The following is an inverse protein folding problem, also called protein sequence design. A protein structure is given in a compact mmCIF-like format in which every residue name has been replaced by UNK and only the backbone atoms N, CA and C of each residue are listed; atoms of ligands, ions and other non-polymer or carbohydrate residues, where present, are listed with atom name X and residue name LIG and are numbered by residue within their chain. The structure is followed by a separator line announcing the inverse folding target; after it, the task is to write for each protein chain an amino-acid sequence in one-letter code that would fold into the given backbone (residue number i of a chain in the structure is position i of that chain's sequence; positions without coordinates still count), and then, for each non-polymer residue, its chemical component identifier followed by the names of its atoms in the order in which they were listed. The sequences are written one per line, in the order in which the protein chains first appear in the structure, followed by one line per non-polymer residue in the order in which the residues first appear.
data_IF_851453555992
#
_entry.id   IF_851453555992
#
_cell.length_a   1.000
_cell.length_b   1.000
_cell.length_c   1.000
_cell.angle_alpha   90.00
_cell.angle_beta   90.00
_cell.angle_gamma   90.00
#
_symmetry.space_group_name_H-M   'P 1'
#
loop_
_entity.id
_entity.type
_entity.pdbx_description
1 polymer ?
#
# COMPACT_ATOMS: atom_id res chain seq x y z
N UNK A 1 -1.62 -11.95 -1.44
CA UNK A 1 0.04 -12.20 -0.51
C UNK A 1 0.43 -10.48 -0.56
N UNK A 2 -1.08 -9.63 -0.61
CA UNK A 2 -1.21 -8.31 0.26
C UNK A 2 -0.92 -8.01 1.12
N UNK A 3 -1.71 -9.27 2.29
CA UNK A 3 -1.72 -9.14 3.74
C UNK A 3 -0.42 -9.05 4.32
N UNK A 4 0.89 -9.59 3.60
CA UNK A 4 2.17 -9.88 4.23
C UNK A 4 2.83 -8.17 4.42
N UNK A 5 2.74 -7.41 2.97
CA UNK A 5 3.34 -6.42 2.51
C UNK A 5 2.49 -5.57 3.67
N UNK A 6 1.49 -5.36 3.87
CA UNK A 6 0.71 -4.62 5.04
C UNK A 6 1.16 -4.47 6.39
N UNK A 7 0.93 -6.12 6.92
CA UNK A 7 1.25 -6.25 7.98
C UNK A 7 2.85 -6.04 8.73
N UNK A 8 4.10 -6.00 7.84
CA UNK A 8 5.32 -5.58 7.51
C UNK A 8 5.56 -3.77 8.26
N UNK A 9 4.51 -3.48 6.93
CA UNK A 9 4.54 -1.99 6.87
C UNK A 9 4.23 -1.10 8.19
N UNK A 10 3.49 -1.92 8.47
CA UNK A 10 2.52 -1.45 10.61
C UNK A 10 3.72 -2.08 11.67
N UNK A 11 3.96 -3.06 11.51
CA UNK A 11 5.38 -3.79 12.42
C UNK A 11 6.32 -2.48 12.46
N UNK A 12 6.86 -1.84 11.21
CA UNK A 12 8.21 -0.90 11.46
C UNK A 12 8.02 0.25 11.47
N UNK A 13 6.46 1.05 11.45
CA UNK A 13 6.02 2.08 12.07
C UNK A 13 6.05 2.01 13.47
N UNK A 14 5.01 0.59 13.78
CA UNK A 14 5.22 0.66 15.69
C UNK A 14 7.19 0.09 15.80
N UNK A 15 7.24 -0.05 15.40
CA UNK A 15 8.95 -0.38 15.81
C UNK A 15 9.53 0.99 16.23
N UNK A 16 9.34 1.89 14.94
CA UNK A 16 9.72 2.94 14.72
C UNK A 16 9.48 4.14 16.04
N UNK A 17 7.62 3.77 16.62
CA UNK A 17 7.44 4.40 17.24
C UNK A 17 7.47 3.90 18.73
N UNK A 18 7.89 3.01 19.10
CA UNK A 18 8.93 2.41 20.20
C UNK A 18 9.77 3.14 20.67
N UNK A 19 10.52 3.05 19.81
CA UNK A 19 11.88 3.95 19.51
C UNK A 19 11.78 5.14 20.08
N UNK A 20 11.05 5.89 19.55
CA UNK A 20 10.70 7.50 19.72
C UNK A 20 10.04 7.42 21.18
N UNK A 21 9.37 6.72 21.60
CA UNK A 21 8.82 6.54 22.94
C UNK A 21 10.61 6.38 24.23
N UNK A 22 10.96 5.28 23.43
CA UNK A 22 12.53 5.21 24.81
C UNK A 22 13.18 6.41 24.42
N UNK A 23 13.44 6.85 23.73
CA UNK A 23 14.20 8.18 23.22
C UNK A 23 13.90 9.20 23.39
N UNK A 24 12.21 9.37 23.98
CA UNK A 24 11.42 10.53 24.77
C UNK A 24 11.30 10.21 26.21
N UNK A 25 11.90 9.25 27.18
CA UNK A 25 11.71 8.69 28.35
C UNK A 25 13.11 9.02 28.66
N UNK A 26 14.11 8.27 27.81
CA UNK A 26 15.71 9.10 27.99
C UNK A 26 15.87 10.46 28.40
N UNK A 27 15.44 11.41 27.26
CA UNK A 27 15.55 12.66 27.82
C UNK A 27 14.61 13.26 29.12
N UNK A 28 13.05 12.28 28.93
CA UNK A 28 12.58 13.15 30.12
C UNK A 28 13.28 12.57 31.53
N UNK A 29 13.63 11.38 31.80
CA UNK A 29 14.89 10.98 32.88
C UNK A 29 15.92 11.77 33.37
N UNK A 30 16.63 12.43 31.85
CA UNK A 30 17.63 13.30 32.05
C UNK A 30 17.64 14.53 32.33
N UNK A 31 16.50 14.99 31.86
CA UNK A 31 15.75 15.93 32.23
C UNK A 31 15.53 16.52 33.91
N UNK A 32 15.19 15.40 34.20
CA UNK A 32 14.43 14.97 35.50
C UNK A 32 15.83 15.13 36.76
N UNK A 33 16.51 14.36 36.21
CA UNK A 33 17.88 14.20 36.97
C UNK A 33 18.97 15.60 37.15
N UNK A 34 18.37 16.48 35.77
CA UNK A 34 19.24 17.62 35.87
C UNK A 34 19.07 18.83 36.55
N UNK A 35 17.45 18.31 36.88
CA UNK A 35 16.57 19.63 37.61
C UNK A 35 17.22 20.29 38.62
N UNK A 36 18.69 19.34 39.29
CA UNK A 36 19.63 20.16 40.28
C UNK A 36 20.21 21.03 39.91
N UNK A 37 20.20 21.28 38.53
CA UNK A 37 21.15 22.68 37.41
C UNK A 37 19.67 23.03 36.93
N UNK A 38 18.45 24.20 37.73
CA UNK A 38 17.11 23.95 37.71
C UNK A 38 16.89 24.74 36.23
N UNK A 39 17.75 25.84 35.75
CA UNK A 39 17.18 26.23 33.93
C UNK A 39 18.04 25.12 32.98
N UNK A 40 18.74 24.11 33.11
CA UNK A 40 19.24 23.08 32.24
C UNK A 40 17.80 22.39 32.11
N UNK A 41 17.52 21.72 33.64
CA UNK A 41 16.63 20.66 33.86
C UNK A 41 15.44 21.13 33.09
N UNK A 42 14.62 22.38 33.26
CA UNK A 42 13.47 23.33 32.36
C UNK A 42 13.83 23.05 31.40
N UNK A 43 15.16 23.12 30.23
CA UNK A 43 15.24 23.41 28.99
C UNK A 43 14.57 21.83 28.62
N UNK A 44 15.62 21.05 29.18
CA UNK A 44 15.14 19.95 28.63
C UNK A 44 13.68 19.14 29.01
N UNK A 45 13.18 19.32 29.80
CA UNK A 45 11.76 19.39 29.94
C UNK A 45 11.02 19.25 28.83
N UNK A 46 11.11 20.66 29.13
CA UNK A 46 10.00 21.57 27.81
C UNK A 46 10.16 20.67 26.19
N UNK A 47 11.81 20.37 26.04
CA UNK A 47 11.96 19.46 25.03
C UNK A 47 11.93 18.42 24.54
N UNK A 48 11.39 16.90 26.32
CA UNK A 48 10.75 16.41 26.10
C UNK A 48 9.09 16.32 26.08
N UNK A 49 8.68 17.28 26.92
CA UNK A 49 7.32 17.66 26.57
C UNK A 49 7.03 18.05 24.92
N UNK A 50 7.45 18.99 24.29
CA UNK A 50 7.35 18.66 22.71
C UNK A 50 7.97 17.27 21.75
N UNK A 51 8.38 16.53 22.38
CA UNK A 51 8.45 15.22 22.02
C UNK A 51 8.04 14.32 21.99
N UNK A 52 7.15 15.16 23.05
CA UNK A 52 5.18 13.84 23.88
C UNK A 52 4.51 13.79 23.01
N UNK A 53 4.15 15.34 22.55
CA UNK A 53 3.15 16.27 21.63
C UNK A 53 2.90 15.59 20.23
N UNK A 54 4.51 15.69 19.70
CA UNK A 54 5.00 15.21 18.46
C UNK A 54 4.84 14.04 18.49
N UNK A 55 5.17 13.05 19.48
CA UNK A 55 4.49 11.43 19.33
C UNK A 55 3.49 11.21 19.01
N UNK A 56 2.14 11.68 19.87
CA UNK A 56 0.92 11.90 20.19
C UNK A 56 0.26 12.39 18.61
N UNK A 57 1.06 13.24 17.90
CA UNK A 57 1.08 13.30 16.55
C UNK A 57 1.37 12.38 15.22
N UNK A 58 2.28 11.60 15.47
CA UNK A 58 2.57 10.33 14.55
C UNK A 58 1.92 9.58 14.94
N UNK A 59 1.63 9.17 15.81
CA UNK A 59 0.46 8.34 16.41
C UNK A 59 -0.44 8.63 15.71
N UNK A 60 -1.59 9.74 15.87
CA UNK A 60 -2.59 9.90 15.49
C UNK A 60 -2.83 9.98 13.84
N UNK A 61 -1.82 10.44 13.54
CA UNK A 61 -1.93 10.66 11.64
C UNK A 61 -1.29 10.00 11.22
N UNK A 62 -0.41 9.09 11.47
CA UNK A 62 0.17 7.97 11.11
C UNK A 62 -0.34 6.13 10.83
N UNK A 63 -0.30 5.96 12.68
CA UNK A 63 -1.05 4.95 12.91
C UNK A 63 -2.09 4.36 12.52
N UNK A 64 -3.01 5.44 13.76
CA UNK A 64 -4.26 5.36 13.42
C UNK A 64 -4.73 4.99 11.98
N UNK A 65 -4.33 5.85 10.93
CA UNK A 65 -4.87 5.83 9.65
C UNK A 65 -4.60 4.24 8.54
N UNK A 66 -3.36 4.31 9.32
CA UNK A 66 -2.63 2.91 8.89
C UNK A 66 -3.51 1.63 9.14
N UNK A 67 -3.75 1.59 10.19
CA UNK A 67 -4.61 0.71 10.75
C UNK A 67 -6.32 0.74 10.07
N UNK A 68 -6.82 1.86 10.07
CA UNK A 68 -8.16 1.82 9.32
C UNK A 68 -7.60 1.87 8.07
N UNK A 69 -6.82 1.63 7.28
CA UNK A 69 -6.66 1.05 5.88
C UNK A 69 -6.23 2.09 5.12
N UNK A 70 -6.68 3.15 5.49
CA UNK A 70 -6.26 4.64 4.97
C UNK A 70 -4.93 4.79 4.55
N UNK A 71 -4.14 3.98 3.42
CA UNK A 71 -2.78 4.44 3.16
C UNK A 71 -2.40 5.18 2.41
N UNK A 72 -3.77 5.53 1.52
CA UNK A 72 -3.11 7.37 1.05
C UNK A 72 -2.85 8.62 1.77
N UNK A 73 -4.28 8.51 2.44
CA UNK A 73 -3.79 9.83 3.79
C UNK A 73 -2.88 9.18 4.64
N UNK A 74 -2.30 8.24 4.69
CA UNK A 74 -1.35 8.08 5.23
C UNK A 74 0.26 8.30 5.26
N UNK A 75 0.31 8.60 3.61
CA UNK A 75 1.41 8.74 3.26
C UNK A 75 2.43 9.94 3.06
N UNK A 76 1.27 11.55 3.08
CA UNK A 76 2.12 11.91 3.14
C UNK A 76 2.55 12.79 4.32
N UNK A 77 1.65 12.29 5.54
CA UNK A 77 2.35 13.11 7.00
C UNK A 77 3.70 11.95 7.31
N UNK A 78 3.79 10.47 7.11
CA UNK A 78 4.46 9.37 7.17
C UNK A 78 5.88 10.02 6.42
N UNK A 79 6.09 10.49 5.32
CA UNK A 79 6.70 11.12 4.53
C UNK A 79 7.70 12.41 5.17
N UNK A 80 6.80 13.44 6.39
CA UNK A 80 7.03 14.76 6.19
C UNK A 80 7.70 14.59 8.12
N UNK A 81 6.96 13.13 8.39
CA UNK A 81 7.51 13.13 10.09
C UNK A 81 8.79 12.17 9.92
N UNK A 82 9.37 11.30 8.66
CA UNK A 82 10.34 10.53 8.25
C UNK A 82 11.44 11.80 8.60
N UNK A 83 11.21 12.76 7.56
CA UNK A 83 12.44 13.73 7.29
C UNK A 83 12.36 14.49 8.70
N UNK A 84 11.41 15.03 9.14
CA UNK A 84 11.73 15.90 10.02
C UNK A 84 12.22 14.97 11.62
N UNK A 85 11.68 13.98 11.45
CA UNK A 85 12.74 12.63 12.66
C UNK A 85 14.54 12.57 12.64
N UNK A 86 14.10 12.52 11.41
CA UNK A 86 15.88 12.29 10.69
C UNK A 86 16.80 13.76 11.04
N UNK A 87 16.24 14.56 11.06
CA UNK A 87 16.64 16.23 10.92
C UNK A 87 17.01 16.54 12.42
N UNK A 88 15.70 16.00 13.37
CA UNK A 88 15.64 16.59 14.60
C UNK A 88 16.00 15.69 15.92
N UNK A 89 15.74 14.59 15.85
CA UNK A 89 16.18 13.32 16.86
C UNK A 89 16.86 12.00 16.76
N UNK A 90 17.37 11.71 15.51
CA UNK A 90 17.86 10.47 15.85
C UNK A 90 18.20 9.48 14.16
N UNK A 91 19.37 9.98 13.25
CA UNK A 91 19.39 8.82 12.01
C UNK A 91 18.49 7.88 11.93
N UNK A 92 18.47 6.85 13.34
CA UNK A 92 18.05 5.33 12.91
C UNK A 92 16.48 5.75 13.20
N UNK A 93 16.34 6.06 14.04
CA UNK A 93 14.97 6.50 13.68
C UNK A 93 13.95 6.84 12.33
N UNK A 94 14.43 7.67 11.60
CA UNK A 94 14.54 8.74 10.43
C UNK A 94 14.52 7.57 9.59
N UNK A 95 15.38 6.68 9.06
CA UNK A 95 15.60 5.56 8.29
C UNK A 95 14.52 4.40 8.38
N UNK A 96 14.05 4.06 9.40
CA UNK A 96 12.97 3.55 9.38
C UNK A 96 11.76 3.56 9.30
N UNK A 97 11.22 4.81 9.17
CA UNK A 97 10.49 6.33 8.67
C UNK A 97 10.61 5.84 7.05
N UNK A 98 11.64 6.15 6.73
CA UNK A 98 11.62 6.20 5.65
C UNK A 98 11.75 4.21 4.52
N UNK A 99 12.30 3.34 5.50
CA UNK A 99 11.49 2.39 4.85
C UNK A 99 9.99 1.74 4.91
N UNK A 100 9.92 2.43 5.99
CA UNK A 100 7.89 2.11 6.12
C UNK A 100 7.36 2.87 5.04
N UNK A 101 7.84 4.09 4.90
CA UNK A 101 7.38 4.63 3.97
C UNK A 101 7.15 3.88 2.44
N UNK A 102 8.28 3.63 2.11
CA UNK A 102 8.80 2.69 1.00
C UNK A 102 7.78 1.27 1.02
N UNK A 103 7.48 0.46 2.01
CA UNK A 103 6.64 -0.24 1.93
C UNK A 103 5.15 0.02 2.08
N UNK A 104 4.83 1.13 2.54
CA UNK A 104 3.14 1.90 2.10
C UNK A 104 2.76 1.90 0.46
N UNK A 105 4.27 2.02 0.23
CA UNK A 105 4.10 2.98 -1.69
C UNK A 105 4.06 1.14 -2.28
N UNK A 106 4.65 0.33 -1.88
CA UNK A 106 4.43 -1.39 -2.24
C UNK A 106 2.96 -1.30 -2.23
N UNK A 107 2.14 -1.38 -0.85
CA UNK A 107 0.68 -2.03 -0.43
C UNK A 107 -0.14 -1.28 -1.27
N UNK A 108 0.03 0.12 -1.70
CA UNK A 108 -0.81 1.19 -2.70
C UNK A 108 -0.56 0.11 -3.80
N UNK A 109 0.57 0.12 -4.43
CA UNK A 109 0.67 -0.42 -5.87
C UNK A 109 0.07 -1.68 -5.93
N UNK A 110 -0.22 -2.61 -4.88
CA UNK A 110 -0.47 -3.80 -5.25
C UNK A 110 -1.96 -3.73 -4.94
N UNK A 111 -3.08 -2.60 -4.13
CA UNK A 111 -3.98 -2.19 -3.79
C UNK A 111 -4.96 -1.75 -5.25
N UNK A 112 -4.07 -1.10 -5.85
CA UNK A 112 -4.31 -0.50 -7.31
C UNK A 112 -4.05 -1.57 -8.34
N UNK A 113 -3.63 -2.43 -8.07
CA UNK A 113 -2.85 -3.75 -9.40
C UNK A 113 -4.19 -4.87 -8.78
N UNK A 114 -5.04 -5.07 -8.12
CA UNK A 114 -5.62 -5.66 -7.64
C UNK A 114 -7.02 -4.89 -8.22
N UNK A 115 -7.60 -3.93 -8.07
CA UNK A 115 -8.58 -2.78 -8.59
C UNK A 115 -8.90 -2.81 -9.84
N UNK A 116 -7.63 -2.81 -10.58
CA UNK A 116 -7.70 -2.68 -12.31
C UNK A 116 -7.91 -4.05 -12.57
N UNK A 117 -9.15 -4.26 -13.32
CA UNK A 117 -9.59 -5.52 -13.70
C UNK A 117 -8.42 -5.82 -14.65
N UNK A 118 -7.94 -7.61 -14.47
CA UNK A 118 -6.87 -7.91 -15.26
C UNK A 118 -7.47 -8.01 -16.39
N UNK A 119 -6.38 -6.64 -17.38
CA UNK A 119 -6.57 -6.86 -19.03
C UNK A 119 -6.61 -8.39 -19.26
N UNK A 120 -7.80 -8.28 -19.82
CA UNK A 120 -8.48 -9.53 -19.95
C UNK A 120 -7.44 -9.94 -21.38
N UNK A 121 -7.02 -11.46 -21.24
CA UNK A 121 -5.80 -11.26 -22.10
C UNK A 121 -6.07 -11.15 -23.63
N UNK A 122 -5.36 -10.19 -23.89
CA UNK A 122 -5.78 -9.45 -25.29
C UNK A 122 -4.89 -10.55 -26.36
N UNK A 123 -5.69 -10.96 -26.68
CA UNK A 123 -5.46 -12.29 -27.69
C UNK A 123 -4.15 -11.57 -28.93
N UNK A 124 -3.04 -11.95 -28.54
CA UNK A 124 -2.48 -11.69 -29.30
C UNK A 124 -2.34 -11.95 -31.15
N UNK A 125 -3.17 -10.75 -31.39
CA UNK A 125 -3.28 -10.20 -32.68
C UNK A 125 -2.26 -10.91 -33.12
N UNK A 126 -1.65 -11.97 -33.95
CA UNK A 126 -0.28 -12.47 -34.34
C UNK A 126 -0.07 -11.61 -35.68
N UNK A 127 1.56 -11.07 -35.74
CA UNK A 127 1.70 -10.43 -36.64
C UNK A 127 1.26 -10.68 -38.06
N UNK A 128 0.64 -9.53 -38.51
CA UNK A 128 0.07 -9.56 -39.91
C UNK A 128 1.45 -10.17 -41.10
N UNK A 129 1.70 -11.68 -41.32
CA UNK A 129 2.68 -11.64 -42.45
C UNK A 129 1.89 -11.18 -43.58
N UNK A 130 2.33 -9.98 -44.18
CA UNK A 130 2.59 -9.65 -45.44
C UNK A 130 3.42 -10.37 -46.08
N UNK A 131 2.59 -11.68 -46.78
CA UNK A 131 3.04 -12.01 -47.90
C UNK A 131 2.46 -13.30 -48.38
N UNK A 132 1.59 -13.52 -49.02
CA UNK A 132 1.33 -15.34 -49.29
C UNK A 132 -0.36 -15.40 -50.07
N UNK A 133 0.42 -15.74 -52.10
CA UNK A 133 -1.51 -15.86 -52.46
C UNK A 133 -2.65 -16.30 -51.46
N UNK A 134 -3.19 -15.98 -51.83
CA UNK A 134 -4.64 -15.92 -51.82
C UNK A 134 -5.56 -17.41 -50.99
N UNK A 135 -5.44 -18.29 -50.82
CA UNK A 135 -6.25 -19.44 -50.83
C UNK A 135 -8.22 -18.80 -50.79
N UNK A 136 -8.48 -19.67 -51.65
CA UNK A 136 -10.00 -19.43 -52.23
C UNK A 136 -10.54 -19.66 -51.26
N UNK A 137 -11.77 -19.14 -51.50
CA UNK A 137 -12.77 -19.07 -50.46
C UNK A 137 -13.83 -20.55 -49.90
N UNK A 138 -13.42 -20.74 -48.76
CA UNK A 138 -14.26 -21.78 -48.23
C UNK A 138 -15.44 -20.73 -47.43
N UNK A 139 -17.07 -21.39 -47.61
CA UNK A 139 -17.83 -20.46 -46.91
C UNK A 139 -18.17 -20.40 -45.43
N UNK A 140 -17.60 -18.91 -45.10
CA UNK A 140 -17.75 -18.55 -43.71
C UNK A 140 -19.30 -18.79 -42.95
N UNK A 141 -19.21 -20.19 -42.56
CA UNK A 141 -20.66 -20.43 -41.48
C UNK A 141 -21.13 -18.96 -41.31
N UNK A 142 -22.32 -18.91 -41.04
CA UNK A 142 -22.37 -17.95 -39.28
C UNK A 142 -22.68 -18.33 -38.20
N UNK A 143 -21.69 -17.90 -38.05
CA UNK A 143 -21.50 -17.90 -36.04
C UNK A 143 -22.77 -17.22 -35.88
N UNK A 144 -23.75 -18.01 -35.38
CA UNK A 144 -24.65 -17.26 -34.83
C UNK A 144 -24.32 -17.29 -33.12
N UNK A 145 -24.46 -16.03 -32.35
CA UNK A 145 -23.96 -15.79 -31.16
C UNK A 145 -25.35 -16.88 -30.05
N UNK A 146 -24.68 -17.77 -29.74
CA UNK A 146 -25.04 -18.82 -28.17
C UNK A 146 -25.35 -17.73 -26.85
N UNK A 147 -26.22 -17.89 -26.59
CA UNK A 147 -26.75 -16.92 -25.42
C UNK A 147 -26.83 -18.02 -24.07
N UNK A 148 -26.46 -17.43 -23.03
CA UNK A 148 -26.80 -18.53 -21.55
C UNK A 148 -27.86 -18.66 -21.55
N UNK A 149 -28.13 -19.88 -21.18
CA UNK A 149 -29.75 -19.53 -20.76
C UNK A 149 -29.92 -19.35 -18.95
N UNK A 150 -28.92 -18.89 -18.22
CA UNK A 150 -29.33 -18.82 -16.94
C UNK A 150 -29.20 -17.03 -16.74
N UNK A 151 -28.06 -16.61 -17.58
CA UNK A 151 -27.84 -14.94 -17.40
C UNK A 151 -28.17 -14.21 -18.42
N UNK A 152 -28.21 -14.85 -19.58
CA UNK A 152 -28.85 -14.14 -20.64
C UNK A 152 -28.06 -13.28 -21.69
N UNK A 153 -26.23 -13.56 -21.19
CA UNK A 153 -25.17 -13.21 -22.01
C UNK A 153 -24.46 -13.70 -22.97
N UNK A 154 -23.89 -13.41 -23.57
CA UNK A 154 -23.18 -13.91 -25.60
C UNK A 154 -22.08 -14.49 -24.48
N UNK A 155 -22.46 -15.76 -25.39
CA UNK A 155 -20.65 -17.49 -24.52
C UNK A 155 -20.54 -17.79 -26.07
N UNK A 156 -19.00 -17.97 -26.04
CA UNK A 156 -18.51 -18.22 -27.45
C UNK A 156 -18.78 -19.76 -26.95
N UNK A 157 -18.58 -19.83 -28.64
CA UNK A 157 -18.60 -21.30 -29.01
C UNK A 157 -18.00 -22.95 -28.34
N UNK A 158 -16.81 -22.38 -28.04
CA UNK A 158 -16.15 -23.45 -27.33
C UNK A 158 -16.00 -23.40 -25.87
N UNK A 159 -16.93 -22.50 -25.19
CA UNK A 159 -16.55 -22.55 -23.89
C UNK A 159 -17.74 -24.24 -23.03
N UNK A 160 -17.28 -24.60 -22.40
CA UNK A 160 -18.68 -25.85 -21.06
C UNK A 160 -19.21 -24.75 -20.16
N UNK A 161 -18.60 -23.79 -19.63
CA UNK A 161 -19.05 -22.76 -18.94
C UNK A 161 -19.26 -21.35 -18.85
N UNK A 162 -19.92 -20.62 -18.44
CA UNK A 162 -20.31 -19.36 -18.88
C UNK A 162 -19.76 -18.55 -17.45
N UNK A 163 -18.91 -17.96 -18.22
CA UNK A 163 -17.80 -17.27 -17.44
C UNK A 163 -18.47 -15.90 -16.91
N UNK A 164 -19.69 -15.90 -16.77
CA UNK A 164 -20.26 -14.49 -15.99
C UNK A 164 -20.82 -15.30 -14.70
N UNK A 165 -21.57 -16.66 -14.40
CA UNK A 165 -22.37 -17.07 -13.64
C UNK A 165 -21.95 -18.55 -13.48
N UNK A 166 -20.62 -18.82 -14.20
CA UNK A 166 -20.95 -20.37 -13.91
C UNK A 166 -21.55 -21.56 -13.89
N UNK A 167 -22.43 -21.39 -15.17
CA UNK A 167 -23.35 -22.17 -15.58
C UNK A 167 -22.90 -23.13 -16.71
N UNK A 168 -22.91 -24.27 -16.62
CA UNK A 168 -22.71 -25.39 -17.88
C UNK A 168 -23.20 -25.12 -18.73
N UNK A 169 -23.16 -25.20 -19.52
CA UNK A 169 -23.53 -24.37 -21.16
C UNK A 169 -24.02 -25.84 -21.51
N UNK A 170 -25.45 -26.53 -21.72
CA UNK A 170 -25.62 -27.76 -22.77
C UNK A 170 -25.96 -27.27 -23.95
#
# INVERSE_FOLDING_TARGET
MTVRSAETAELLILVGLILQVVGVLIVFGIGIFLLIGPLIGAIFLLFAFFGIVWLILVYAFSYRRTKDGDYEGARTPTLVFAILSLLSLGLISGILYIVAYSKLGDAINEAEASRKPSPSPAFYAAPAYAGGPAPVTSAALPTAPRFCSRCGRPTSYQSRFCLSCGAVLA
#
